data_IF_617507923467
#
_entry.id   IF_617507923467
#
_cell.length_a   1.000
_cell.length_b   1.000
_cell.length_c   1.000
_cell.angle_alpha   90.00
_cell.angle_beta   90.00
_cell.angle_gamma   90.00
#
_symmetry.space_group_name_H-M   'P 1'
#
loop_
_entity.id
_entity.type
_entity.pdbx_description
1 polymer ?
#
# COMPACT_ATOMS: atom_id res chain seq x y z
N UNK A 1 -0.82 -4.80 1.39
CA UNK A 1 0.02 -3.93 1.87
C UNK A 1 -1.17 -2.69 2.96
N UNK A 2 -2.36 -2.68 2.64
CA UNK A 2 -3.25 -1.80 3.82
C UNK A 2 -3.42 -3.50 4.85
N UNK A 3 -3.38 -4.43 4.49
CA UNK A 3 -3.51 -5.19 6.22
C UNK A 3 -2.83 -5.05 7.00
N UNK A 4 -1.27 -4.71 6.48
CA UNK A 4 -0.36 -4.64 6.78
C UNK A 4 0.10 -3.25 8.02
N UNK A 5 -1.00 -1.91 7.47
CA UNK A 5 -1.09 -0.92 8.41
C UNK A 5 -1.76 -1.01 9.48
N UNK A 6 -3.11 -1.91 8.98
CA UNK A 6 -3.94 -2.25 9.91
C UNK A 6 -3.56 -3.12 11.30
N UNK A 7 -2.66 -3.71 10.87
CA UNK A 7 -2.06 -4.86 11.89
C UNK A 7 -1.01 -4.13 13.05
N UNK A 8 0.00 -3.14 12.25
CA UNK A 8 0.34 -1.92 12.66
C UNK A 8 0.14 -1.30 13.57
N UNK A 9 -0.91 -0.55 13.18
CA UNK A 9 -1.55 0.61 13.82
C UNK A 9 -2.09 -0.06 15.09
N UNK A 10 -2.76 -1.42 15.18
CA UNK A 10 -3.27 -2.00 16.45
C UNK A 10 -2.18 -2.37 17.18
N UNK A 11 -0.92 -2.84 17.10
CA UNK A 11 0.36 -2.66 17.58
C UNK A 11 1.01 -1.70 18.55
N UNK A 12 0.76 -0.36 17.85
CA UNK A 12 0.88 0.72 17.98
C UNK A 12 -0.06 1.87 19.15
N UNK A 13 -0.91 0.99 19.08
CA UNK A 13 -2.35 1.64 19.75
C UNK A 13 -3.27 2.80 18.74
N UNK A 14 -2.90 2.60 17.72
CA UNK A 14 -3.41 3.66 16.79
C UNK A 14 -5.16 3.29 16.31
N UNK A 15 -5.65 3.97 16.00
CA UNK A 15 -7.00 3.41 16.20
C UNK A 15 -7.41 3.32 14.30
N UNK A 16 -8.27 2.56 14.35
CA UNK A 16 -9.00 2.31 13.12
C UNK A 16 -10.02 3.01 12.31
N UNK A 17 -8.99 3.26 10.59
CA UNK A 17 -8.54 2.53 9.81
C UNK A 17 -7.05 2.67 9.57
N UNK A 18 -6.30 1.92 10.07
CA UNK A 18 -4.78 1.87 10.26
C UNK A 18 -4.04 2.55 8.92
N UNK A 19 -4.37 2.64 8.06
CA UNK A 19 -4.10 3.33 7.31
C UNK A 19 -3.90 4.50 7.18
N UNK A 20 -4.78 5.96 7.41
CA UNK A 20 -4.60 7.26 7.79
C UNK A 20 -4.07 7.47 9.17
N UNK A 21 -4.39 6.11 10.22
CA UNK A 21 -3.95 6.64 11.15
C UNK A 21 -2.50 6.67 11.07
N UNK A 22 -1.87 5.80 10.73
CA UNK A 22 -0.23 5.44 11.02
C UNK A 22 0.16 6.54 10.29
N UNK A 23 -0.13 7.22 8.80
CA UNK A 23 0.37 8.15 8.12
C UNK A 23 0.32 9.42 8.59
N UNK A 24 -1.18 9.72 9.52
CA UNK A 24 -1.08 10.85 10.52
C UNK A 24 -0.42 11.11 11.58
N UNK A 25 -0.10 10.03 12.06
CA UNK A 25 1.31 10.00 12.95
C UNK A 25 2.46 10.00 12.11
N UNK A 26 2.63 9.43 11.49
CA UNK A 26 4.30 9.54 10.94
C UNK A 26 4.39 10.74 10.49
N UNK A 27 3.73 12.02 10.16
CA UNK A 27 3.88 13.57 10.17
C UNK A 27 4.77 13.67 10.77
N UNK A 28 5.07 13.67 12.31
CA UNK A 28 5.89 14.13 13.18
C UNK A 28 6.95 14.10 13.59
N UNK A 29 7.29 12.39 12.88
CA UNK A 29 8.32 11.22 13.42
C UNK A 29 9.17 11.40 12.14
N UNK A 30 10.37 10.92 12.79
CA UNK A 30 11.51 10.47 12.08
C UNK A 30 11.74 9.28 10.95
N UNK A 31 11.55 9.22 9.65
CA UNK A 31 11.51 7.62 8.95
C UNK A 31 12.88 6.95 9.34
N UNK A 32 13.66 7.41 10.10
CA UNK A 32 14.87 6.39 9.62
C UNK A 32 15.22 6.54 11.04
N UNK A 33 14.56 6.82 11.71
CA UNK A 33 14.67 6.42 13.50
C UNK A 33 14.77 4.80 13.68
N UNK A 34 14.00 3.78 12.91
CA UNK A 34 13.74 2.63 13.29
C UNK A 34 14.08 1.70 11.77
N UNK A 35 14.98 0.66 12.38
CA UNK A 35 15.55 0.14 10.96
C UNK A 35 14.96 -0.83 10.95
N UNK A 36 13.79 -1.04 10.28
CA UNK A 36 12.83 -1.65 10.12
C UNK A 36 13.42 -2.80 8.46
N UNK A 37 13.11 -4.28 8.83
CA UNK A 37 13.92 -5.34 8.07
C UNK A 37 12.71 -4.72 6.39
N UNK A 38 13.71 -5.57 5.30
CA UNK A 38 13.35 -6.00 3.90
C UNK A 38 12.58 -7.54 4.03
N UNK A 39 11.56 -7.64 4.07
CA UNK A 39 11.52 -9.12 3.56
C UNK A 39 11.14 -9.55 2.60
N UNK A 40 12.00 -10.22 2.48
CA UNK A 40 12.32 -11.82 1.00
C UNK A 40 11.52 -12.26 0.84
N UNK A 41 11.48 -12.30 -0.69
CA UNK A 41 10.44 -13.12 -1.51
C UNK A 41 11.00 -13.25 -2.87
N UNK A 42 10.81 -14.22 -3.46
CA UNK A 42 11.13 -15.30 -4.31
C UNK A 42 10.47 -14.18 -5.59
N UNK A 43 11.09 -13.62 -6.59
CA UNK A 43 10.61 -12.99 -8.16
C UNK A 43 11.27 -11.28 -7.79
N UNK A 44 11.42 -11.19 -8.82
CA UNK A 44 12.02 -9.73 -9.67
C UNK A 44 10.83 -8.34 -8.61
N UNK A 45 9.93 -8.64 -9.42
CA UNK A 45 8.57 -7.62 -8.87
C UNK A 45 7.85 -8.01 -7.75
N UNK A 46 7.96 -8.63 -7.07
CA UNK A 46 7.39 -9.56 -6.01
C UNK A 46 7.36 -8.66 -4.49
N UNK A 47 6.14 -8.55 -4.03
CA UNK A 47 6.39 -7.79 -2.33
C UNK A 47 5.54 -8.50 -1.53
N UNK A 48 6.58 -8.76 -0.15
CA UNK A 48 6.28 -9.16 0.99
C UNK A 48 6.13 -8.32 1.77
N UNK A 49 4.86 -8.02 3.12
CA UNK A 49 4.73 -7.34 3.96
C UNK A 49 4.79 -8.05 5.18
N UNK A 50 5.24 -9.89 4.99
CA UNK A 50 5.36 -10.74 6.08
C UNK A 50 6.39 -10.21 7.02
N UNK A 51 6.26 -10.65 8.50
CA UNK A 51 7.65 -9.95 9.18
C UNK A 51 7.56 -8.57 9.65
N UNK A 52 7.11 -7.57 8.78
CA UNK A 52 7.21 -6.08 9.18
C UNK A 52 6.09 -6.05 10.64
N UNK A 53 4.74 -6.36 11.10
CA UNK A 53 4.34 -6.52 12.19
C UNK A 53 5.35 -7.17 13.67
N UNK A 54 5.90 -8.04 12.70
CA UNK A 54 6.81 -8.87 14.23
C UNK A 54 7.82 -8.37 14.55
N UNK A 55 8.65 -7.35 13.52
CA UNK A 55 9.68 -6.54 13.36
C UNK A 55 9.38 -5.14 13.93
N UNK A 56 7.97 -4.42 14.17
CA UNK A 56 7.30 -3.19 14.88
C UNK A 56 6.89 -3.94 16.01
N UNK A 57 6.38 -5.07 16.79
CA UNK A 57 5.80 -5.90 17.85
C UNK A 57 7.43 -5.44 19.03
N UNK A 58 8.59 -6.28 17.82
CA UNK A 58 9.98 -6.63 18.75
C UNK A 58 10.26 -5.57 19.11
N UNK A 59 10.36 -4.16 18.74
CA UNK A 59 10.85 -2.62 18.94
C UNK A 59 10.00 -2.39 19.87
N UNK A 60 8.41 -2.49 19.90
CA UNK A 60 7.72 -2.56 20.99
C UNK A 60 8.22 -2.51 22.22
N UNK A 61 8.57 -4.23 22.12
CA UNK A 61 8.37 -5.29 23.44
C UNK A 61 10.26 -4.84 23.73
N UNK A 62 10.56 -4.53 22.90
CA UNK A 62 12.32 -4.12 23.51
C UNK A 62 12.31 -2.89 24.16
N UNK A 63 11.41 -1.87 23.70
CA UNK A 63 11.70 -0.62 24.75
C UNK A 63 10.65 -0.93 25.92
N UNK A 64 9.69 -1.72 25.98
CA UNK A 64 9.24 -2.18 27.54
C UNK A 64 10.12 -2.94 28.23
N UNK A 65 10.56 -4.02 27.68
CA UNK A 65 11.58 -4.90 28.33
C UNK A 65 12.76 -3.46 29.04
N UNK A 66 13.47 -2.73 28.33
CA UNK A 66 14.14 -1.67 29.36
C UNK A 66 13.38 -0.61 29.94
N UNK A 67 12.14 -0.39 30.33
CA UNK A 67 11.01 0.31 30.63
C UNK A 67 11.12 1.77 29.66
N UNK A 68 11.53 1.96 28.46
CA UNK A 68 11.42 2.88 28.08
C UNK A 68 10.24 3.21 26.87
N UNK A 69 9.47 3.99 27.08
CA UNK A 69 8.49 4.58 26.06
C UNK A 69 9.05 4.32 24.96
N UNK A 70 7.85 4.21 23.91
CA UNK A 70 8.25 4.17 22.33
C UNK A 70 7.77 4.70 21.61
N UNK A 71 8.56 5.94 21.40
CA UNK A 71 8.55 7.00 20.17
C UNK A 71 7.08 6.74 18.86
N UNK A 72 5.62 6.51 19.08
CA UNK A 72 4.88 6.17 18.33
C UNK A 72 5.05 6.55 16.90
N UNK A 73 5.22 8.36 16.95
CA UNK A 73 5.49 9.01 15.71
C UNK A 73 6.68 8.05 14.90
N UNK A 74 7.87 8.23 15.10
CA UNK A 74 9.16 7.66 14.52
C UNK A 74 9.54 6.11 14.19
N UNK A 75 8.13 5.69 15.12
CA UNK A 75 7.61 3.79 14.22
C UNK A 75 6.67 4.00 13.09
N UNK A 76 6.32 4.47 13.40
CA UNK A 76 5.07 4.67 12.29
C UNK A 76 5.77 5.42 11.13
N UNK A 77 6.17 6.58 11.41
CA UNK A 77 7.35 7.46 9.99
C UNK A 77 8.10 6.08 9.23
N UNK A 78 8.93 5.08 10.22
CA UNK A 78 9.90 4.34 9.83
C UNK A 78 9.24 3.24 9.10
N UNK A 79 7.99 2.71 9.77
CA UNK A 79 7.18 1.86 8.82
C UNK A 79 6.33 2.07 7.83
N UNK A 80 6.15 3.24 7.63
CA UNK A 80 5.74 3.70 6.42
C UNK A 80 6.70 4.11 5.65
N UNK A 81 7.93 4.72 5.73
CA UNK A 81 8.57 4.56 4.65
C UNK A 81 9.09 3.38 4.21
N UNK A 82 9.45 2.41 5.44
CA UNK A 82 9.29 1.23 5.03
C UNK A 82 8.78 0.55 3.19
N UNK A 83 7.25 0.56 3.70
CA UNK A 83 5.97 -0.14 3.01
C UNK A 83 6.00 1.00 1.58
N UNK A 84 5.93 1.99 1.93
CA UNK A 84 6.20 3.20 0.71
C UNK A 84 7.59 2.87 -0.17
N UNK A 85 8.26 2.72 0.12
CA UNK A 85 9.77 2.38 -0.27
C UNK A 85 9.92 0.69 -1.39
N UNK A 86 9.28 0.28 -0.24
CA UNK A 86 9.28 -1.68 -1.26
C UNK A 86 8.18 -1.26 -2.60
N UNK A 87 7.03 -0.68 -1.72
CA UNK A 87 6.22 -0.59 -3.37
C UNK A 87 6.70 0.41 -4.21
N UNK A 88 6.98 1.42 -3.95
CA UNK A 88 7.64 2.21 -5.60
C UNK A 88 8.89 1.57 -5.78
N UNK A 89 10.21 1.24 -5.03
CA UNK A 89 11.00 0.16 -5.60
C UNK A 89 10.81 -0.48 -6.71
N UNK A 90 9.78 -1.39 -6.81
CA UNK A 90 9.19 -2.05 -7.14
C UNK A 90 8.29 -2.40 -8.11
N UNK A 91 7.70 -1.14 -8.59
CA UNK A 91 7.03 -0.26 -9.27
C UNK A 91 7.52 0.09 -10.13
N UNK A 92 8.62 0.86 -9.91
CA UNK A 92 9.31 1.70 -10.71
C UNK A 92 10.56 0.40 -11.70
N UNK A 93 10.80 -0.26 -10.80
CA UNK A 93 11.97 -1.46 -11.05
C UNK A 93 11.31 -1.72 -12.63
N UNK A 94 9.82 -2.44 -12.25
CA UNK A 94 9.04 -2.77 -13.52
C UNK A 94 8.55 -1.94 -14.36
N UNK A 95 8.64 -0.62 -14.15
CA UNK A 95 8.53 0.31 -15.33
C UNK A 95 9.74 0.42 -16.31
N UNK A 96 10.82 0.16 -15.61
CA UNK A 96 12.07 0.24 -15.51
C UNK A 96 12.50 -0.47 -17.33
N UNK A 97 12.59 -1.80 -16.62
CA UNK A 97 12.37 -3.01 -17.26
C UNK A 97 11.86 -3.22 -18.20
N UNK A 98 10.35 -2.69 -18.45
CA UNK A 98 9.51 -2.85 -19.38
C UNK A 98 9.34 -1.47 -20.83
N UNK A 99 10.04 -0.50 -20.26
CA UNK A 99 10.24 0.14 -20.88
C UNK A 99 8.62 1.12 -20.71
N UNK A 100 8.37 0.91 -19.86
CA UNK A 100 6.15 1.20 -19.44
C UNK A 100 6.42 3.05 -19.58
N UNK A 101 5.72 3.92 -20.29
CA UNK A 101 6.18 5.50 -20.27
C UNK A 101 5.02 5.92 -19.53
N UNK A 102 4.09 4.68 -18.83
CA UNK A 102 3.15 5.05 -17.71
C UNK A 102 2.82 4.12 -16.38
N UNK A 103 2.42 4.69 -15.39
CA UNK A 103 2.62 4.27 -14.71
C UNK A 103 1.39 4.77 -13.55
N UNK A 104 0.46 3.61 -12.77
CA UNK A 104 -0.81 4.01 -11.52
C UNK A 104 -0.40 3.52 -10.53
N UNK A 105 -1.27 4.15 -9.32
CA UNK A 105 -1.52 3.18 -8.23
C UNK A 105 -3.12 3.53 -8.20
N UNK A 106 -3.42 2.21 -7.70
CA UNK A 106 -4.79 2.22 -7.21
C UNK A 106 -5.36 1.07 -5.89
N UNK A 107 -6.27 1.31 -5.63
CA UNK A 107 -6.57 0.61 -4.15
C UNK A 107 -6.37 1.66 -2.99
N UNK A 108 -6.88 0.89 -1.79
CA UNK A 108 -6.81 2.15 -0.52
C UNK A 108 -5.33 2.37 -0.37
N UNK A 109 -4.43 1.90 -0.54
CA UNK A 109 -2.57 2.16 -0.12
C UNK A 109 -2.24 3.38 -1.32
N UNK A 110 -3.27 3.43 -2.07
CA UNK A 110 -2.66 4.49 -3.34
C UNK A 110 -2.72 5.68 -2.73
N UNK A 111 -4.26 5.84 -1.92
CA UNK A 111 -4.32 7.29 -0.39
C UNK A 111 -2.89 7.61 0.43
N UNK A 112 -2.13 6.92 0.51
CA UNK A 112 -1.11 7.48 0.81
C UNK A 112 -0.30 8.35 0.22
N UNK A 113 0.23 9.63 1.26
CA UNK A 113 0.81 10.79 0.55
C UNK A 113 2.33 10.38 0.43
N UNK A 114 3.14 9.64 1.38
CA UNK A 114 4.58 9.42 0.86
C UNK A 114 4.95 8.51 -0.57
N UNK A 115 3.63 7.00 -0.42
CA UNK A 115 3.89 6.41 -1.74
C UNK A 115 3.52 7.00 -2.89
N UNK A 116 2.93 8.14 -2.83
CA UNK A 116 2.15 8.91 -3.72
C UNK A 116 3.49 9.55 -4.40
N UNK A 117 4.56 10.04 -3.36
CA UNK A 117 5.36 11.18 -3.56
C UNK A 117 7.05 10.37 -3.79
N UNK A 118 6.77 8.98 -3.28
CA UNK A 118 7.86 7.92 -4.11
C UNK A 118 8.17 7.78 -5.22
N UNK A 119 6.63 7.42 -5.40
CA UNK A 119 6.33 7.20 -7.29
C UNK A 119 6.66 8.20 -8.20
N UNK A 120 6.06 9.07 -7.63
CA UNK A 120 5.89 10.80 -8.79
C UNK A 120 7.86 10.88 -8.90
N UNK A 121 8.56 10.96 -7.99
CA UNK A 121 9.69 11.51 -8.01
C UNK A 121 10.46 10.39 -8.98
N UNK A 122 10.22 8.64 -8.51
CA UNK A 122 11.19 8.07 -9.46
C UNK A 122 10.84 8.39 -10.94
N UNK A 123 9.02 8.12 -10.79
CA UNK A 123 8.65 7.93 -12.69
C UNK A 123 9.37 9.17 -13.51
N UNK A 124 9.23 10.14 -12.64
CA UNK A 124 9.77 11.81 -13.26
C UNK A 124 11.33 11.60 -13.86
N UNK A 125 11.95 10.40 -12.73
CA UNK A 125 13.52 10.34 -13.69
C UNK A 125 13.25 9.16 -14.50
N UNK A 126 12.46 8.31 -14.73
CA UNK A 126 12.24 7.58 -15.93
C UNK A 126 11.70 8.07 -17.20
N UNK A 127 11.00 9.62 -16.80
CA UNK A 127 10.25 9.94 -17.93
C UNK A 127 9.14 9.09 -18.03
N UNK A 128 8.39 8.61 -17.22
CA UNK A 128 6.92 8.17 -17.15
C UNK A 128 6.22 9.13 -16.43
N UNK A 129 5.08 9.34 -17.04
CA UNK A 129 3.86 9.77 -16.90
C UNK A 129 2.92 8.79 -15.47
N UNK A 130 2.62 9.38 -14.56
CA UNK A 130 1.76 8.69 -13.16
C UNK A 130 0.55 8.98 -13.10
N UNK A 131 -0.17 8.38 -12.84
CA UNK A 131 -1.71 8.64 -13.10
C UNK A 131 -2.73 7.82 -11.70
N UNK A 132 -2.77 9.20 -10.98
CA UNK A 132 -2.86 8.74 -9.38
C UNK A 132 -4.67 9.09 -9.36
N UNK A 133 -5.60 8.03 -8.27
CA UNK A 133 -6.42 7.95 -8.44
C UNK A 133 -7.04 9.42 -7.32
N UNK A 134 -8.22 10.30 -7.47
CA UNK A 134 -8.60 11.31 -6.45
C UNK A 134 -9.05 10.35 -5.05
N UNK A 135 -8.88 11.25 -4.04
CA UNK A 135 -8.43 10.29 -2.70
C UNK A 135 -9.86 9.67 -2.18
N UNK A 136 -10.23 10.20 -2.63
CA UNK A 136 -12.18 9.48 -2.59
C UNK A 136 -12.37 8.52 -3.65
N UNK A 137 -11.36 7.64 -4.44
CA UNK A 137 -11.75 7.12 -5.00
C UNK A 137 -10.73 5.47 -4.82
N UNK A 138 -9.45 6.29 -3.96
CA UNK A 138 -9.13 4.98 -3.59
C UNK A 138 -9.42 3.92 -2.77
N UNK A 139 -10.50 4.40 -1.93
CA UNK A 139 -11.38 2.72 -1.33
C UNK A 139 -12.44 2.37 -2.37
N UNK A 140 -12.93 1.26 -2.09
CA UNK A 140 -14.28 0.82 -2.26
C UNK A 140 -15.42 2.15 -2.57
N UNK A 141 -15.61 2.08 -3.89
CA UNK A 141 -16.66 3.25 -4.02
C UNK A 141 -17.66 2.42 -5.06
N UNK A 142 -18.88 3.16 -5.22
CA UNK A 142 -19.55 2.76 -6.00
C UNK A 142 -19.44 3.55 -7.79
N UNK A 143 -18.84 4.27 -7.77
CA UNK A 143 -18.23 4.82 -9.43
C UNK A 143 -17.84 4.11 -10.09
N UNK A 144 -16.24 3.17 -9.11
CA UNK A 144 -15.78 2.25 -10.03
C UNK A 144 -16.64 1.23 -10.85
N UNK A 145 -17.44 0.53 -9.95
CA UNK A 145 -18.27 -0.46 -9.60
C UNK A 145 -19.39 -0.01 -11.29
N UNK A 146 -20.02 1.11 -11.32
CA UNK A 146 -20.63 1.39 -12.51
C UNK A 146 -20.30 2.08 -13.63
N UNK A 147 -18.54 1.94 -13.33
CA UNK A 147 -18.11 2.31 -14.22
C UNK A 147 -17.73 0.69 -15.44
N UNK A 148 -17.25 -0.34 -14.16
CA UNK A 148 -17.03 -1.62 -14.63
C UNK A 148 -18.42 -1.69 -15.35
N UNK A 149 -19.29 -2.39 -14.72
CA UNK A 149 -20.65 -2.35 -15.28
C UNK A 149 -21.04 -1.95 -16.30
N UNK A 150 -21.05 -0.83 -16.85
CA UNK A 150 -21.15 -0.04 -17.70
C UNK A 150 -20.19 -0.41 -19.32
N UNK A 151 -18.64 -0.78 -18.96
CA UNK A 151 -17.83 -1.24 -19.81
C UNK A 151 -18.46 -2.82 -20.39
N UNK A 152 -18.52 -3.65 -19.39
CA UNK A 152 -18.85 -5.23 -19.39
C UNK A 152 -20.42 -5.10 -20.24
N UNK A 153 -21.42 -4.41 -19.98
CA UNK A 153 -22.71 -3.97 -20.84
C UNK A 153 -22.53 -3.83 -21.98
N UNK A 154 -21.61 -2.80 -22.31
CA UNK A 154 -21.54 -2.21 -23.81
C UNK A 154 -20.59 -3.31 -24.65
N UNK A 155 -19.76 -4.13 -24.08
CA UNK A 155 -18.74 -5.38 -24.21
C UNK A 155 -19.69 -6.80 -24.84
N UNK A 156 -21.30 -6.35 -23.99
CA UNK A 156 -22.40 -7.74 -24.27
C UNK A 156 -21.64 -8.77 -23.13
N UNK A 157 -21.25 -8.53 -21.86
CA UNK A 157 -21.21 -9.46 -21.08
C UNK A 157 -21.92 -9.46 -19.92
N UNK A 158 -23.06 -9.98 -20.14
CA UNK A 158 -24.15 -9.85 -19.21
C UNK A 158 -24.65 -11.36 -18.56
N UNK A 159 -25.01 -11.40 -17.62
CA UNK A 159 -25.27 -12.67 -17.01
C UNK A 159 -27.20 -12.91 -16.40
N UNK A 160 -27.50 -14.11 -16.47
CA UNK A 160 -28.68 -14.52 -16.14
C UNK A 160 -28.95 -14.76 -14.97
N UNK A 161 -30.13 -15.02 -14.71
CA UNK A 161 -30.55 -15.14 -13.58
C UNK A 161 -29.89 -16.06 -12.52
N UNK A 162 -28.91 -17.28 -13.13
CA UNK A 162 -28.03 -17.73 -12.34
C UNK A 162 -26.57 -17.17 -11.56
N UNK A 163 -26.50 -16.24 -11.72
CA UNK A 163 -25.54 -15.21 -11.70
C UNK A 163 -25.20 -15.18 -9.87
N UNK A 164 -23.76 -15.86 -9.39
CA UNK A 164 -24.08 -15.51 -8.27
C UNK A 164 -22.40 -15.38 -8.02
N UNK A 165 -21.83 -14.65 -6.69
CA UNK A 165 -21.09 -14.15 -5.95
C UNK A 165 -19.96 -15.06 -6.08
N UNK A 166 -18.99 -14.65 -6.98
CA UNK A 166 -17.57 -15.66 -6.52
C UNK A 166 -16.44 -14.28 -5.59
N UNK A 167 -16.14 -15.11 -3.87
CA UNK A 167 -15.53 -14.43 -3.19
C UNK A 167 -14.10 -14.04 -3.89
N UNK A 168 -13.61 -14.99 -5.03
CA UNK A 168 -12.19 -14.79 -5.12
C UNK A 168 -12.04 -14.94 -6.99
N UNK A 169 -11.87 -14.21 -7.46
CA UNK A 169 -11.12 -14.41 -8.86
C UNK A 169 -9.79 -14.29 -9.43
N UNK A 170 -9.26 -14.89 -10.07
CA UNK A 170 -8.17 -14.64 -10.76
C UNK A 170 -7.85 -13.49 -11.39
N UNK A 171 -6.63 -12.31 -11.65
CA UNK A 171 -6.87 -11.35 -12.25
C UNK A 171 -6.88 -11.12 -13.48
N UNK A 172 -6.86 -12.29 -14.37
CA UNK A 172 -7.02 -12.37 -15.86
C UNK A 172 -8.01 -13.11 -16.24
N UNK A 173 -9.27 -13.05 -14.97
CA UNK A 173 -10.73 -13.67 -15.00
C UNK A 173 -11.34 -13.00 -16.28
N UNK A 174 -11.89 -13.07 -17.41
CA UNK A 174 -12.71 -13.11 -18.51
C UNK A 174 -14.30 -13.55 -17.92
#
# INVERSE_FOLDING_TARGET
AGEAFDKVARTLGLPYPGGPSVANAAKTGDPKAYRLPVPHVEGKYNVSFSGLKTAVLNEVNKAQMKGEEINVPDLAASFQERIAGILAEKLLLAAADTGAKQVCLAGGVAANGRLRQLVNDGAQKLGAKVYLPELKFCGDNGAMIAAQGYYQYIAGHTAGLELNGLPTLPIDYE
#
